data_IF_358287370557
#
_entry.id   IF_358287370557
#
_cell.length_a   1.000
_cell.length_b   1.000
_cell.length_c   1.000
_cell.angle_alpha   90.00
_cell.angle_beta   90.00
_cell.angle_gamma   90.00
#
_symmetry.space_group_name_H-M   'P 1'
#
loop_
_entity.id
_entity.type
_entity.pdbx_description
1 polymer ?
#
# COMPACT_ATOMS: atom_id res chain seq x y z
N UNK A 1 -2.78 -3.06 -20.61
CA UNK A 1 -2.65 -1.53 -19.90
C UNK A 1 -3.60 -1.75 -19.13
N UNK A 2 -3.39 -1.84 -17.40
CA UNK A 2 -4.85 -1.59 -17.05
C UNK A 2 -5.08 -0.43 -16.98
N UNK A 3 -5.97 0.73 -17.14
CA UNK A 3 -6.42 1.41 -17.23
C UNK A 3 -7.14 1.98 -15.96
N UNK A 4 -7.24 3.26 -15.45
CA UNK A 4 -7.65 3.43 -14.19
C UNK A 4 -8.97 4.39 -14.55
N UNK A 5 -10.37 3.80 -14.37
CA UNK A 5 -11.61 4.74 -14.75
C UNK A 5 -11.08 6.21 -14.25
N UNK A 6 -11.90 6.87 -14.74
CA UNK A 6 -11.93 8.56 -14.72
C UNK A 6 -12.68 8.45 -12.71
N UNK A 7 -11.68 9.23 -12.00
CA UNK A 7 -11.96 9.51 -10.84
C UNK A 7 -12.88 10.22 -10.30
N UNK A 8 -14.24 10.95 -11.27
CA UNK A 8 -15.55 11.00 -11.07
C UNK A 8 -16.46 9.97 -10.63
N UNK A 9 -16.46 8.88 -11.68
CA UNK A 9 -16.89 7.62 -11.44
C UNK A 9 -16.61 6.70 -10.65
N UNK A 10 -15.77 7.10 -9.81
CA UNK A 10 -15.75 5.74 -8.65
C UNK A 10 -16.57 5.95 -7.47
N UNK A 11 -17.22 6.64 -7.31
CA UNK A 11 -18.51 6.24 -6.27
C UNK A 11 -19.65 5.50 -6.75
N UNK A 12 -19.99 5.64 -7.73
CA UNK A 12 -20.99 4.90 -8.84
C UNK A 12 -20.11 3.26 -9.05
N UNK A 13 -19.23 3.39 -8.96
CA UNK A 13 -18.38 2.00 -9.49
C UNK A 13 -18.45 0.67 -8.29
N UNK A 14 -19.00 -0.43 -8.92
CA UNK A 14 -18.77 -1.62 -8.17
C UNK A 14 -17.50 -1.71 -7.11
N UNK A 15 -17.27 -2.26 -5.98
CA UNK A 15 -16.32 -2.65 -5.19
C UNK A 15 -15.81 -3.18 -5.31
N UNK A 16 -15.42 -4.47 -6.47
CA UNK A 16 -14.64 -5.35 -6.97
C UNK A 16 -13.51 -3.67 -7.94
N UNK A 17 -14.48 -2.97 -8.52
CA UNK A 17 -13.45 -2.22 -9.19
C UNK A 17 -12.63 -1.09 -8.75
N UNK A 18 -13.65 -0.50 -7.50
CA UNK A 18 -13.16 0.35 -6.68
C UNK A 18 -12.01 -0.30 -5.84
N UNK A 19 -11.72 -1.44 -4.76
CA UNK A 19 -10.21 -2.52 -4.72
C UNK A 19 -9.72 -2.41 -5.51
N UNK A 20 -10.05 -2.61 -7.16
CA UNK A 20 -8.81 -2.56 -8.10
C UNK A 20 -8.15 -1.76 -7.83
N UNK A 21 -8.96 -0.61 -8.10
CA UNK A 21 -7.97 1.28 -8.32
C UNK A 21 -7.54 1.06 -7.51
N UNK A 22 -7.38 0.71 -5.74
CA UNK A 22 -6.91 0.73 -4.34
C UNK A 22 -5.75 0.24 -4.61
N UNK A 23 -5.57 -1.31 -5.25
CA UNK A 23 -4.72 -2.22 -5.79
C UNK A 23 -3.72 -2.09 -6.09
N UNK A 24 -4.10 -0.69 -7.23
CA UNK A 24 -3.57 -0.12 -8.46
C UNK A 24 -2.33 1.14 -7.71
N UNK A 25 -3.01 0.95 -7.29
CA UNK A 25 -2.51 2.64 -6.57
C UNK A 25 -1.65 2.61 -5.06
N UNK A 26 -2.19 1.72 -4.27
CA UNK A 26 -1.45 1.31 -2.84
C UNK A 26 -1.11 -0.43 -3.49
N UNK A 27 -0.40 -0.50 -2.44
CA UNK A 27 -0.10 -1.98 -2.01
C UNK A 27 -1.48 -2.87 -1.55
N UNK A 28 -2.07 -3.69 -2.34
CA UNK A 28 -2.88 -4.56 -1.42
C UNK A 28 -3.12 -5.06 -0.23
N UNK A 29 -4.37 -4.38 0.35
CA UNK A 29 -4.36 -3.94 1.81
C UNK A 29 -5.59 -4.15 2.19
N UNK A 30 -6.37 -5.40 3.12
CA UNK A 30 -7.28 -5.48 3.30
C UNK A 30 -8.32 -4.17 4.33
N UNK A 31 -7.27 -4.17 5.34
CA UNK A 31 -7.79 -2.66 6.13
C UNK A 31 -7.66 -1.17 5.72
N UNK A 32 -6.66 -1.04 4.39
CA UNK A 32 -6.78 -0.14 3.36
C UNK A 32 -8.15 0.29 3.01
N UNK A 33 -8.83 -1.23 2.37
CA UNK A 33 -9.87 -1.33 1.52
C UNK A 33 -11.16 -0.96 2.51
N UNK A 34 -11.22 -1.68 3.56
CA UNK A 34 -11.80 -0.94 4.55
C UNK A 34 -12.15 0.37 4.90
N UNK A 35 -10.95 0.82 5.56
CA UNK A 35 -11.37 2.24 5.50
C UNK A 35 -11.51 3.31 4.49
N UNK A 36 -11.11 3.10 3.22
CA UNK A 36 -10.87 3.55 2.22
C UNK A 36 -12.37 3.87 1.24
N UNK A 37 -12.52 2.44 1.38
CA UNK A 37 -14.40 1.80 0.39
C UNK A 37 -15.41 3.26 0.58
N UNK A 38 -16.02 3.28 1.82
CA UNK A 38 -16.58 4.31 2.15
C UNK A 38 -16.44 5.61 2.17
N UNK A 39 -15.75 6.17 1.86
CA UNK A 39 -14.62 7.66 1.47
C UNK A 39 -15.27 7.56 -0.08
N UNK A 40 -14.74 6.27 -0.91
CA UNK A 40 -14.55 6.36 -2.01
C UNK A 40 -16.44 6.53 -2.64
N UNK A 41 -16.78 5.73 -2.06
CA UNK A 41 -18.94 5.54 -2.00
C UNK A 41 -19.19 6.78 -1.91
N UNK A 42 -19.38 7.77 -0.58
CA UNK A 42 -19.53 8.81 -0.34
C UNK A 42 -19.31 10.55 -0.98
N UNK A 43 -17.62 10.65 -1.55
CA UNK A 43 -16.93 11.67 -1.62
C UNK A 43 -16.96 11.43 -3.43
N UNK A 44 -17.21 12.44 -4.42
CA UNK A 44 -16.41 12.19 -5.67
C UNK A 44 -15.40 12.98 -5.60
N UNK A 45 -14.64 12.46 -6.14
CA UNK A 45 -13.10 12.66 -6.48
C UNK A 45 -12.86 13.57 -7.51
N UNK A 46 -12.32 14.67 -7.95
CA UNK A 46 -12.24 15.39 -9.31
C UNK A 46 -11.01 14.57 -9.82
N UNK A 47 -9.82 14.78 -9.14
CA UNK A 47 -9.17 13.43 -10.33
C UNK A 47 -8.31 12.23 -9.27
N UNK A 48 -7.30 11.77 -9.46
CA UNK A 48 -6.94 11.07 -8.56
C UNK A 48 -5.48 11.45 -7.80
N UNK A 49 -4.91 12.65 -7.68
CA UNK A 49 -4.13 13.26 -6.74
C UNK A 49 -4.86 13.56 -5.61
N UNK A 50 -6.28 13.65 -5.92
CA UNK A 50 -6.82 14.63 -4.54
C UNK A 50 -7.21 13.29 -4.10
N UNK A 51 -7.67 12.17 -4.61
CA UNK A 51 -7.81 10.88 -3.81
C UNK A 51 -6.69 9.98 -3.36
N UNK A 52 -5.50 10.82 -4.04
CA UNK A 52 -4.28 10.42 -3.09
C UNK A 52 -3.88 10.87 -1.64
N UNK A 53 -4.41 12.59 -2.18
CA UNK A 53 -3.95 13.59 -0.73
C UNK A 53 -5.00 12.98 0.35
N UNK A 54 -6.26 12.40 -0.09
CA UNK A 54 -7.43 12.46 0.79
C UNK A 54 -7.01 10.69 1.87
N UNK A 55 -6.26 9.86 0.88
CA UNK A 55 -5.85 8.85 1.58
C UNK A 55 -4.82 8.86 2.31
N UNK A 56 -3.58 9.94 2.07
CA UNK A 56 -2.95 10.41 3.09
C UNK A 56 -3.17 10.96 3.76
N UNK A 57 -4.29 11.94 4.30
CA UNK A 57 -4.68 12.19 5.71
C UNK A 57 -5.55 11.02 6.09
N UNK A 58 -6.06 9.69 5.82
CA UNK A 58 -6.54 9.21 6.96
C UNK A 58 -5.53 8.30 6.94
N UNK A 59 -4.67 8.16 6.39
CA UNK A 59 -3.21 7.47 7.28
C UNK A 59 -2.63 8.20 7.82
N UNK A 60 -2.40 9.36 7.70
CA UNK A 60 -1.80 10.75 9.04
C UNK A 60 -2.70 10.39 10.05
N UNK A 61 -4.39 10.51 10.30
CA UNK A 61 -4.62 10.79 11.03
C UNK A 61 -4.94 9.21 12.35
N UNK A 62 -4.64 8.45 11.63
CA UNK A 62 -4.51 7.02 11.94
C UNK A 62 -3.05 6.75 12.82
N UNK A 63 -1.76 7.57 12.07
CA UNK A 63 -0.64 7.52 12.85
C UNK A 63 -0.53 8.50 14.25
N UNK A 64 -1.89 9.59 13.65
CA UNK A 64 -1.59 10.50 15.18
C UNK A 64 -2.64 10.16 16.08
N UNK A 65 -3.05 9.37 16.03
CA UNK A 65 -4.07 8.66 16.93
C UNK A 65 -3.44 7.77 17.92
N UNK A 66 -4.12 8.44 19.24
CA UNK A 66 -3.29 7.34 20.63
C UNK A 66 -4.00 5.96 21.06
N UNK A 67 -5.78 5.68 20.50
CA UNK A 67 -5.89 4.81 20.53
C UNK A 67 -4.61 3.50 19.84
N UNK A 68 -4.72 2.51 20.52
CA UNK A 68 -3.88 1.30 19.84
C UNK A 68 -4.46 0.64 18.74
N UNK A 69 -5.72 0.65 18.45
CA UNK A 69 -6.69 0.24 17.45
C UNK A 69 -5.93 0.53 16.29
N UNK A 70 -5.94 1.85 15.56
CA UNK A 70 -5.78 2.81 14.84
C UNK A 70 -4.23 2.50 14.20
N UNK A 71 -3.35 2.42 15.86
CA UNK A 71 -2.27 2.08 15.15
C UNK A 71 -1.70 0.80 14.97
N UNK A 72 -2.56 0.16 15.32
CA UNK A 72 -2.65 -1.81 14.71
C UNK A 72 -2.77 -1.85 13.14
N UNK A 73 -4.11 -1.15 13.18
CA UNK A 73 -4.23 -1.19 11.76
C UNK A 73 -3.77 -0.38 10.77
N UNK A 74 -3.07 0.82 11.04
CA UNK A 74 -1.93 1.31 9.98
C UNK A 74 -0.48 0.34 10.04
N UNK A 75 -0.16 -0.22 10.99
CA UNK A 75 1.23 -1.56 10.92
C UNK A 75 0.73 -2.26 10.18
N UNK A 76 -1.07 -2.72 9.88
CA UNK A 76 -1.07 -3.83 9.12
C UNK A 76 -1.15 -3.39 7.60
N UNK A 77 -1.79 -2.05 7.92
CA UNK A 77 -1.31 -1.25 6.33
C UNK A 77 -0.16 -1.62 5.42
N UNK A 78 0.98 -0.58 6.56
CA UNK A 78 2.02 -0.80 6.21
C UNK A 78 2.97 -2.23 6.00
N UNK A 79 2.71 -3.28 6.55
CA UNK A 79 2.69 -4.80 6.75
C UNK A 79 2.33 -5.33 5.45
N UNK A 80 1.61 -4.48 4.71
CA UNK A 80 1.24 -5.21 3.59
C UNK A 80 2.25 -5.09 2.23
N UNK A 81 2.93 -4.66 2.54
CA UNK A 81 4.15 -3.96 1.20
C UNK A 81 4.74 -5.37 1.38
N UNK A 82 5.18 -6.14 0.61
CA UNK A 82 6.25 -7.02 0.06
C UNK A 82 7.69 -6.55 0.37
N UNK A 83 8.43 -7.24 1.16
CA UNK A 83 9.89 -6.76 1.29
C UNK A 83 10.55 -6.52 0.18
N UNK A 84 11.69 -5.83 0.40
CA UNK A 84 12.25 -5.12 -0.82
C UNK A 84 13.63 -6.53 -0.90
N UNK A 85 13.10 -6.80 -2.31
CA UNK A 85 13.99 -7.82 -2.52
C UNK A 85 13.51 -9.45 -2.72
N UNK A 86 12.50 -9.50 -1.98
CA UNK A 86 11.74 -10.87 -2.06
C UNK A 86 11.34 -11.18 -3.66
N UNK A 87 11.39 -12.75 -3.90
CA UNK A 87 11.53 -13.38 -4.46
C UNK A 87 10.15 -13.19 -5.14
N UNK A 88 9.06 -13.69 -4.17
CA UNK A 88 7.66 -13.73 -4.37
C UNK A 88 6.84 -12.44 -3.96
N UNK A 89 6.46 -11.81 -5.32
CA UNK A 89 5.54 -10.48 -5.17
C UNK A 89 4.35 -10.84 -5.94
N UNK A 90 2.82 -11.04 -5.33
CA UNK A 90 2.15 -11.27 -5.82
C UNK A 90 1.31 -10.36 -6.78
N UNK A 91 1.69 -8.81 -6.19
CA UNK A 91 1.21 -7.65 -6.83
C UNK A 91 2.39 -7.63 -8.50
N UNK A 92 1.67 -7.25 -9.62
CA UNK A 92 2.50 -7.35 -10.76
C UNK A 92 3.23 -5.90 -10.82
N UNK A 93 2.49 -4.85 -10.03
CA UNK A 93 3.72 -3.75 -9.79
C UNK A 93 4.53 -3.52 -9.14
N UNK A 94 4.15 -4.13 -7.96
CA UNK A 94 5.74 -4.31 -6.86
C UNK A 94 6.43 -4.97 -7.05
N UNK A 95 6.09 -6.47 -8.15
CA UNK A 95 7.09 -7.37 -9.11
C UNK A 95 7.92 -6.05 -9.83
N UNK A 96 7.47 -5.37 -10.78
CA UNK A 96 8.01 -4.14 -11.77
C UNK A 96 9.09 -3.40 -10.94
N UNK A 97 8.91 -2.68 -10.12
CA UNK A 97 9.31 -2.01 -9.27
C UNK A 97 11.08 -2.80 -8.51
N UNK A 98 10.37 -3.46 -7.93
CA UNK A 98 11.72 -4.92 -7.55
C UNK A 98 12.37 -5.55 -8.60
N UNK A 99 11.78 -5.21 -9.72
CA UNK A 99 12.56 -6.09 -10.92
C UNK A 99 13.97 -5.57 -10.86
N UNK A 100 14.52 -4.33 -10.96
CA UNK A 100 15.82 -3.51 -10.72
C UNK A 100 16.49 -3.96 -9.34
N UNK A 101 16.09 -4.75 -8.46
CA UNK A 101 16.88 -5.09 -7.13
C UNK A 101 16.59 -6.13 -7.57
N UNK A 102 16.49 -6.33 -8.00
CA UNK A 102 16.99 -8.51 -8.32
C UNK A 102 17.76 -8.42 -9.60
N UNK A 103 18.15 -7.43 -10.30
CA UNK A 103 19.09 -7.51 -11.06
C UNK A 103 20.32 -6.33 -10.95
N UNK A 104 20.65 -6.21 -9.57
CA UNK A 104 21.53 -5.55 -8.93
C UNK A 104 22.51 -6.66 -8.60
N UNK A 105 24.06 -6.75 -8.80
CA UNK A 105 25.04 -7.57 -8.89
C UNK A 105 25.15 -8.61 -7.53
N UNK A 106 25.87 -9.67 -7.91
CA UNK A 106 25.81 -10.85 -7.39
C UNK A 106 26.18 -10.46 -5.39
N UNK A 107 25.12 -10.85 -4.92
CA UNK A 107 25.25 -10.16 -2.71
C UNK A 107 24.33 -9.06 -2.61
N UNK A 108 23.71 -8.29 -3.64
CA UNK A 108 22.76 -6.91 -3.09
C UNK A 108 21.33 -7.76 -2.29
N UNK A 109 21.00 -8.72 -3.34
CA UNK A 109 19.92 -9.42 -2.94
C UNK A 109 19.93 -9.90 -1.03
N UNK A 110 21.06 -10.49 -0.99
CA UNK A 110 21.73 -11.55 0.38
C UNK A 110 21.52 -9.77 1.38
N UNK A 111 21.96 -8.82 1.19
CA UNK A 111 22.41 -7.76 1.76
C UNK A 111 20.91 -6.94 2.28
N UNK A 112 20.43 -7.46 1.39
CA UNK A 112 18.64 -6.54 1.40
C UNK A 112 17.84 -7.47 2.61
N UNK A 113 17.76 -8.72 2.55
CA UNK A 113 17.68 -9.72 3.36
C UNK A 113 18.41 -9.60 4.89
N UNK A 114 19.12 -9.44 5.02
CA UNK A 114 20.09 -8.83 6.50
C UNK A 114 19.47 -7.84 6.82
N UNK A 115 19.25 -6.16 6.13
CA UNK A 115 19.03 -4.79 6.33
C UNK A 115 18.03 -5.05 6.99
N UNK A 116 16.72 -5.51 5.83
CA UNK A 116 15.37 -6.12 6.34
C UNK A 116 14.73 -7.17 7.93
N UNK A 117 16.36 -7.78 8.04
CA UNK A 117 15.90 -8.55 9.51
C UNK A 117 16.31 -7.27 10.18
N UNK A 118 17.25 -7.01 10.30
CA UNK A 118 17.65 -5.70 11.43
C UNK A 118 16.66 -4.82 11.52
N UNK A 119 16.15 -4.39 10.36
CA UNK A 119 15.15 -3.41 10.59
C UNK A 119 13.78 -3.93 11.33
N UNK A 120 13.32 -5.26 11.24
CA UNK A 120 12.07 -6.14 11.45
C UNK A 120 12.43 -6.40 13.21
N UNK A 121 14.22 -6.34 13.44
CA UNK A 121 14.36 -6.88 14.92
C UNK A 121 14.07 -5.39 15.48
N UNK A 122 14.61 -4.48 15.38
CA UNK A 122 14.65 -3.32 15.97
C UNK A 122 13.22 -2.37 16.07
N UNK A 123 12.26 -3.22 15.16
CA UNK A 123 11.40 -2.22 14.83
C UNK A 123 9.95 -3.44 14.51
N UNK A 124 9.55 -4.39 15.73
CA UNK A 124 8.72 -5.25 15.59
C UNK A 124 7.42 -4.91 15.12
N UNK A 125 7.25 -5.88 14.22
CA UNK A 125 5.54 -5.65 13.75
C UNK A 125 6.03 -4.35 12.26
N UNK A 126 6.77 -3.67 11.92
CA UNK A 126 7.38 -3.06 10.71
C UNK A 126 7.93 -3.30 9.97
N UNK A 127 7.65 -3.62 8.45
CA UNK A 127 8.33 -3.69 7.24
C UNK A 127 9.33 -2.52 6.63
N UNK A 128 10.37 -3.18 6.39
CA UNK A 128 11.10 -1.95 5.39
C UNK A 128 10.64 -1.59 4.03
N UNK A 129 9.78 -0.63 3.52
CA UNK A 129 9.10 -0.44 2.40
C UNK A 129 9.93 0.54 1.79
#
# INVERSE_FOLDING_TARGET
MTSLPPAPTLPHSPDPTLTKVLDLLFEPSPPLHTLTLPILRSTPFPDYATLIVAVSAQLNALASSSTREDTATLSEILCAHPRLGEKKVDSEQSRKEQAQLQGGGEGEGEKLEVLNREYEERFPGLRYV
#
